data_IF_470155127751
#
_entry.id   IF_470155127751
#
_cell.length_a   1.000
_cell.length_b   1.000
_cell.length_c   1.000
_cell.angle_alpha   90.00
_cell.angle_beta   90.00
_cell.angle_gamma   90.00
#
_symmetry.space_group_name_H-M   'P 1'
#
loop_
_entity.id
_entity.type
_entity.pdbx_description
1 polymer ?
#
# COMPACT_ATOMS: atom_id res chain seq x y z
N UNK A 1 -5.04 21.87 -66.51
CA UNK A 1 -6.00 22.11 -65.70
C UNK A 1 -6.74 20.61 -64.92
N UNK A 2 -6.31 19.98 -64.18
CA UNK A 2 -7.17 18.77 -63.97
C UNK A 2 -6.26 18.23 -62.44
N UNK A 3 -6.47 18.68 -61.41
CA UNK A 3 -6.17 17.89 -60.32
C UNK A 3 -7.56 16.84 -59.69
N UNK A 4 -7.16 15.73 -59.56
CA UNK A 4 -7.96 14.74 -59.11
C UNK A 4 -7.44 14.53 -57.50
N UNK A 5 -8.15 15.03 -56.58
CA UNK A 5 -8.37 14.82 -55.07
C UNK A 5 -8.47 13.29 -54.45
N UNK A 6 -7.47 12.55 -54.52
CA UNK A 6 -8.17 11.28 -53.86
C UNK A 6 -8.15 11.68 -51.87
N UNK A 7 -8.66 10.75 -51.12
CA UNK A 7 -8.40 10.44 -49.63
C UNK A 7 -9.69 11.18 -48.95
N UNK A 8 -10.67 9.69 -48.50
CA UNK A 8 -11.39 10.02 -46.91
C UNK A 8 -10.79 8.68 -46.66
N UNK A 9 -9.95 8.10 -45.88
CA UNK A 9 -10.00 6.49 -45.37
C UNK A 9 -10.35 6.68 -44.29
N UNK A 10 -11.28 5.92 -43.76
CA UNK A 10 -12.40 5.54 -43.01
C UNK A 10 -11.71 5.04 -41.71
N UNK A 11 -11.65 5.35 -40.43
CA UNK A 11 -10.86 5.75 -39.07
C UNK A 11 -12.26 4.54 -38.65
N UNK A 12 -11.91 3.52 -37.85
CA UNK A 12 -13.00 2.60 -37.17
C UNK A 12 -12.27 3.38 -36.00
N UNK A 13 -14.05 3.40 -35.30
CA UNK A 13 -14.47 4.40 -34.01
C UNK A 13 -14.02 3.70 -33.06
N UNK A 14 -13.11 4.32 -32.03
CA UNK A 14 -12.69 3.91 -30.69
C UNK A 14 -14.17 3.49 -29.84
N UNK A 15 -13.91 2.09 -29.65
CA UNK A 15 -14.89 1.64 -28.65
C UNK A 15 -14.60 1.90 -27.17
N UNK A 16 -15.64 2.66 -26.85
CA UNK A 16 -15.73 3.28 -25.72
C UNK A 16 -15.52 2.03 -24.45
N UNK A 17 -14.46 2.52 -23.34
CA UNK A 17 -14.64 1.20 -22.05
C UNK A 17 -16.26 1.50 -21.50
N UNK A 18 -16.16 -0.37 -21.74
CA UNK A 18 -17.83 -0.88 -21.03
C UNK A 18 -17.70 -0.30 -19.85
N UNK A 19 -18.96 0.72 -19.19
CA UNK A 19 -19.13 0.72 -18.08
C UNK A 19 -19.49 -0.33 -17.06
N UNK A 20 -18.65 -0.35 -15.71
CA UNK A 20 -18.92 -1.24 -14.46
C UNK A 20 -20.42 -1.42 -14.42
N UNK A 21 -20.44 -2.75 -14.17
CA UNK A 21 -21.37 -3.47 -13.22
C UNK A 21 -22.04 -2.54 -11.94
N UNK A 22 -23.34 -1.98 -11.24
CA UNK A 22 -23.03 -1.52 -9.88
C UNK A 22 -22.87 -2.53 -9.27
N UNK A 23 -23.14 -4.11 -9.26
CA UNK A 23 -22.66 -5.03 -7.56
C UNK A 23 -21.13 -4.44 -7.41
N UNK A 24 -20.20 -4.32 -8.49
CA UNK A 24 -18.86 -4.02 -9.04
C UNK A 24 -18.38 -2.73 -8.36
N UNK A 25 -19.51 -1.79 -8.47
CA UNK A 25 -18.92 -0.79 -7.89
C UNK A 25 -19.24 -0.09 -6.61
N UNK A 26 -20.00 -0.90 -6.20
CA UNK A 26 -20.19 -1.52 -4.52
C UNK A 26 -19.26 -1.58 -4.10
N UNK A 27 -19.02 -2.81 -4.10
CA UNK A 27 -17.56 -3.96 -3.58
C UNK A 27 -16.68 -2.26 -4.03
N UNK A 28 -16.16 -2.13 -5.16
CA UNK A 28 -14.89 -1.19 -4.57
C UNK A 28 -15.35 0.16 -4.17
N UNK A 29 -16.33 0.51 -4.00
CA UNK A 29 -16.83 1.83 -2.84
C UNK A 29 -16.50 1.30 -1.39
N UNK A 30 -17.26 0.13 -0.95
CA UNK A 30 -16.72 -0.19 0.41
C UNK A 30 -15.48 -0.72 0.62
N UNK A 31 -14.69 -1.18 -0.65
CA UNK A 31 -13.33 -1.61 -0.08
C UNK A 31 -12.54 -0.36 0.23
N UNK A 32 -12.73 0.87 -0.66
CA UNK A 32 -12.50 2.03 -0.03
C UNK A 32 -12.13 2.24 1.19
N UNK A 33 -13.82 2.58 1.67
CA UNK A 33 -14.26 2.95 2.90
C UNK A 33 -13.71 1.99 4.01
N UNK A 34 -12.81 1.16 3.82
CA UNK A 34 -12.80 -0.59 4.94
C UNK A 34 -11.02 0.08 5.15
N UNK A 35 -10.86 0.44 3.91
CA UNK A 35 -9.23 0.87 4.00
C UNK A 35 -8.22 2.34 3.91
N UNK A 36 -9.23 3.61 3.81
CA UNK A 36 -9.11 4.54 4.59
C UNK A 36 -9.04 4.63 6.62
N UNK A 37 -7.77 4.09 6.64
CA UNK A 37 -7.43 4.53 7.68
C UNK A 37 -8.47 3.74 9.46
N UNK A 38 -8.13 2.27 9.45
CA UNK A 38 -8.49 1.96 11.21
C UNK A 38 -10.33 1.97 11.02
N UNK A 39 -11.09 2.15 9.89
CA UNK A 39 -12.61 1.68 9.89
C UNK A 39 -12.80 2.88 10.58
N UNK A 40 -12.46 4.26 10.56
CA UNK A 40 -13.31 5.54 10.29
C UNK A 40 -13.26 6.01 8.79
N UNK A 41 -14.98 6.72 8.76
CA UNK A 41 -15.47 6.59 7.69
C UNK A 41 -14.97 7.81 6.67
N UNK A 42 -15.37 7.76 5.50
CA UNK A 42 -14.85 8.11 4.44
C UNK A 42 -15.06 9.65 3.88
N UNK A 43 -15.38 10.42 5.09
CA UNK A 43 -14.99 11.83 4.96
C UNK A 43 -13.05 12.21 4.57
N UNK A 44 -11.75 11.36 4.37
CA UNK A 44 -10.97 11.55 3.91
C UNK A 44 -10.85 10.97 2.32
N UNK A 45 -11.90 10.78 1.24
CA UNK A 45 -11.83 11.30 -0.14
C UNK A 45 -12.46 12.57 -0.06
N UNK A 46 -12.09 13.53 -0.34
CA UNK A 46 -11.97 14.81 -0.95
C UNK A 46 -12.97 14.75 -2.22
N UNK A 47 -13.95 14.42 -2.02
CA UNK A 47 -14.96 14.23 -2.86
C UNK A 47 -16.06 15.08 -2.29
N UNK A 48 -15.47 16.48 -2.77
CA UNK A 48 -15.74 17.93 -2.44
C UNK A 48 -15.10 18.70 -1.64
N UNK A 49 -14.64 20.15 -2.35
CA UNK A 49 -13.53 20.53 -1.19
C UNK A 49 -14.06 21.47 0.43
N UNK A 50 -15.25 20.57 0.57
CA UNK A 50 -15.58 21.15 1.59
C UNK A 50 -15.23 20.18 3.17
N UNK A 51 -14.70 20.67 4.23
CA UNK A 51 -14.58 19.74 5.29
C UNK A 51 -15.49 20.55 6.49
N UNK A 52 -16.55 19.03 6.06
CA UNK A 52 -18.07 18.91 6.79
C UNK A 52 -18.74 18.24 6.84
N UNK A 53 -19.89 17.24 7.06
CA UNK A 53 -20.85 16.39 7.32
C UNK A 53 -21.07 16.50 6.10
N UNK A 54 -20.77 15.39 4.46
CA UNK A 54 -21.43 15.15 3.71
C UNK A 54 -22.80 14.38 4.01
N UNK A 55 -23.55 15.67 3.52
CA UNK A 55 -25.03 14.98 3.19
C UNK A 55 -24.94 13.82 2.64
N UNK A 56 -25.89 12.73 3.12
CA UNK A 56 -26.02 11.53 2.19
C UNK A 56 -26.83 11.75 0.89
N UNK A 57 -27.05 13.22 0.84
CA UNK A 57 -27.83 13.58 -0.59
C UNK A 57 -27.08 14.04 -1.47
N UNK A 58 -25.80 13.93 -1.06
CA UNK A 58 -24.65 14.50 -2.04
C UNK A 58 -23.96 13.38 -2.49
N UNK A 59 -23.93 12.26 -1.83
CA UNK A 59 -22.94 11.23 -2.45
C UNK A 59 -23.87 10.79 -3.76
N UNK A 60 -22.54 10.19 -4.83
CA UNK A 60 -22.93 9.89 -5.98
C UNK A 60 -23.87 8.46 -6.06
N UNK A 61 -25.33 8.65 -6.69
CA UNK A 61 -26.07 7.96 -6.43
C UNK A 61 -26.16 6.69 -7.22
N UNK A 62 -25.04 7.07 -8.52
CA UNK A 62 -24.72 5.76 -9.87
C UNK A 62 -23.61 5.86 -10.03
N UNK A 63 -23.37 4.62 -10.67
CA UNK A 63 -22.10 3.83 -11.01
C UNK A 63 -21.36 5.34 -12.02
N UNK A 64 -22.27 5.51 -13.15
CA UNK A 64 -21.93 6.69 -13.82
C UNK A 64 -21.35 8.07 -12.89
N UNK A 65 -21.70 8.95 -11.99
CA UNK A 65 -21.47 9.90 -11.34
C UNK A 65 -20.56 9.71 -10.52
N UNK A 66 -20.19 8.05 -9.57
CA UNK A 66 -18.78 7.73 -9.28
C UNK A 66 -17.80 7.97 -10.06
N UNK A 67 -18.08 7.48 -11.83
CA UNK A 67 -16.87 7.68 -12.41
C UNK A 67 -16.37 9.15 -12.88
N UNK A 68 -17.54 9.76 -13.42
CA UNK A 68 -17.40 11.34 -13.56
C UNK A 68 -16.70 12.02 -12.44
N UNK A 69 -16.90 11.57 -10.85
CA UNK A 69 -16.43 12.27 -9.84
C UNK A 69 -15.37 12.26 -9.90
N UNK A 70 -14.86 10.47 -10.29
CA UNK A 70 -12.97 9.97 -10.01
C UNK A 70 -12.69 10.74 -11.68
N UNK A 71 -13.43 10.76 -12.06
CA UNK A 71 -12.70 12.04 -13.43
C UNK A 71 -12.17 13.32 -13.07
N UNK A 72 -13.32 13.76 -12.28
CA UNK A 72 -12.96 15.55 -12.36
C UNK A 72 -12.27 15.80 -10.72
N UNK A 73 -12.46 14.41 -9.79
CA UNK A 73 -11.37 14.33 -9.17
C UNK A 73 -10.00 14.92 -9.36
N UNK A 74 -9.02 15.34 -8.91
CA UNK A 74 -7.41 15.50 -8.99
C UNK A 74 -7.10 14.68 -8.10
N UNK A 75 -7.47 13.47 -7.91
CA UNK A 75 -6.98 12.59 -6.61
C UNK A 75 -6.79 11.37 -7.51
N UNK A 76 -5.76 10.99 -7.75
CA UNK A 76 -5.38 9.54 -7.89
C UNK A 76 -6.35 8.44 -6.96
N UNK A 77 -7.33 8.30 -7.68
CA UNK A 77 -8.18 7.13 -7.20
C UNK A 77 -8.12 5.61 -7.31
N UNK A 78 -7.21 5.53 -8.31
CA UNK A 78 -6.38 3.97 -8.33
C UNK A 78 -5.15 4.19 -7.56
N UNK A 79 -4.53 4.75 -6.81
CA UNK A 79 -3.44 5.30 -6.23
C UNK A 79 -3.95 4.99 -4.80
N UNK A 80 -4.91 5.60 -4.30
CA UNK A 80 -5.98 5.04 -3.26
C UNK A 80 -6.43 3.97 -3.01
N UNK A 81 -6.38 3.06 -4.38
CA UNK A 81 -7.26 2.07 -4.21
C UNK A 81 -6.08 0.93 -4.28
N UNK A 82 -4.95 0.94 -4.93
CA UNK A 82 -3.91 0.26 -4.76
C UNK A 82 -3.30 0.36 -3.78
N UNK A 83 -2.99 1.56 -2.68
CA UNK A 83 -2.53 1.85 -1.49
C UNK A 83 -3.09 1.27 -0.21
N UNK A 84 -4.86 1.21 -0.96
CA UNK A 84 -5.94 0.70 -0.07
C UNK A 84 -5.74 -1.25 -0.32
N UNK A 85 -5.55 -1.78 -0.77
CA UNK A 85 -5.03 -2.93 -1.63
C UNK A 85 -3.36 -3.52 -1.11
N UNK A 86 -2.45 -2.58 -0.82
CA UNK A 86 -1.42 -2.88 -0.16
C UNK A 86 -1.27 -3.26 1.33
N UNK A 87 -1.97 -1.88 1.82
CA UNK A 87 -2.17 -1.92 3.26
C UNK A 87 -3.21 -3.49 3.93
N UNK A 88 -4.66 -3.94 2.92
CA UNK A 88 -5.10 -5.01 3.25
C UNK A 88 -4.41 -6.18 3.11
N UNK A 89 -3.02 -6.19 2.34
CA UNK A 89 -2.36 -7.44 1.68
C UNK A 89 -1.07 -7.32 3.10
N UNK A 90 -0.86 -6.37 3.83
CA UNK A 90 -0.11 -5.90 4.83
C UNK A 90 -0.81 -6.60 6.38
N UNK A 91 -2.09 -6.51 6.62
CA UNK A 91 -2.92 -7.14 7.51
C UNK A 91 -3.32 -8.10 7.61
N UNK A 92 -3.84 -8.54 6.31
CA UNK A 92 -4.30 -9.61 5.93
C UNK A 92 -3.48 -10.61 5.22
N UNK A 93 -1.84 -10.93 4.93
CA UNK A 93 -1.20 -11.52 3.68
C UNK A 93 -2.33 -12.98 3.56
N UNK A 94 -2.12 -13.52 2.48
CA UNK A 94 -3.00 -14.56 1.64
C UNK A 94 -1.75 -15.36 2.27
N UNK A 95 -2.66 -16.80 2.63
CA UNK A 95 -1.86 -18.14 3.11
C UNK A 95 -0.45 -18.32 1.85
N UNK A 96 0.30 -18.71 2.82
CA UNK A 96 1.43 -19.17 1.66
C UNK A 96 2.24 -17.86 1.32
N UNK A 97 1.96 -16.68 1.26
CA UNK A 97 2.48 -15.72 0.75
C UNK A 97 3.20 -15.18 1.44
N UNK A 98 3.34 -15.03 2.58
CA UNK A 98 4.79 -14.86 3.63
C UNK A 98 5.91 -15.56 3.04
N UNK A 99 6.93 -14.82 2.73
CA UNK A 99 8.59 -15.82 2.52
C UNK A 99 8.80 -16.16 3.82
N UNK A 100 9.44 -17.28 3.72
CA UNK A 100 9.64 -18.67 4.65
C UNK A 100 11.09 -17.87 5.69
N UNK A 101 11.38 -16.88 5.07
CA UNK A 101 12.89 -16.04 6.31
C UNK A 101 12.66 -14.31 5.93
N UNK A 102 12.73 -13.82 6.93
CA UNK A 102 11.76 -12.20 7.09
C UNK A 102 13.39 -11.42 8.03
N UNK A 103 13.77 -10.50 7.58
CA UNK A 103 14.66 -9.44 8.14
C UNK A 103 13.88 -9.47 9.62
N UNK A 104 14.79 -9.41 11.02
CA UNK A 104 14.34 -9.16 12.08
C UNK A 104 14.51 -7.79 12.56
N UNK A 105 13.73 -6.88 12.55
CA UNK A 105 14.10 -6.17 13.53
C UNK A 105 13.88 -6.23 15.31
N UNK A 106 14.80 -5.88 15.98
CA UNK A 106 15.08 -6.33 17.46
C UNK A 106 14.70 -5.17 18.05
N UNK A 107 13.77 -4.62 18.62
CA UNK A 107 13.51 -3.33 19.03
C UNK A 107 12.90 -3.69 20.51
N UNK A 108 13.64 -3.54 21.74
CA UNK A 108 12.84 -4.33 22.91
C UNK A 108 12.23 -3.27 23.70
N UNK A 109 12.35 -1.78 23.03
CA UNK A 109 11.59 -0.83 23.84
C UNK A 109 9.96 -0.21 22.98
N UNK A 110 9.75 -1.17 21.56
CA UNK A 110 8.79 -1.15 21.27
C UNK A 110 7.54 -1.95 20.86
N UNK A 111 7.00 -2.12 20.97
CA UNK A 111 6.02 -3.16 20.92
C UNK A 111 4.78 -2.85 19.10
N UNK A 112 4.89 -3.29 18.56
CA UNK A 112 3.82 -3.14 17.38
C UNK A 112 2.70 -3.59 17.39
N UNK A 113 1.49 -3.28 17.38
CA UNK A 113 0.32 -3.99 17.46
C UNK A 113 -0.29 -4.12 16.21
N UNK A 114 -0.96 -5.08 16.13
CA UNK A 114 -1.80 -5.35 14.65
C UNK A 114 -2.48 -4.16 14.39
N UNK A 115 -2.64 -3.54 12.91
CA UNK A 115 -3.45 -2.21 12.73
C UNK A 115 -2.40 -1.18 12.65
N UNK A 116 -1.21 -1.32 13.84
CA UNK A 116 -1.02 0.20 14.13
C UNK A 116 0.37 0.95 12.93
N UNK A 117 0.03 1.91 12.52
CA UNK A 117 0.72 2.72 12.08
C UNK A 117 2.31 3.03 12.92
N UNK A 118 3.32 2.96 12.43
CA UNK A 118 4.61 3.59 13.30
C UNK A 118 5.88 4.18 12.01
N UNK A 119 6.14 5.40 12.41
CA UNK A 119 7.25 5.58 11.75
C UNK A 119 8.62 5.77 12.32
N UNK A 120 9.94 4.96 11.72
CA UNK A 120 11.06 5.02 12.48
C UNK A 120 12.00 5.48 11.86
N UNK A 121 12.76 6.30 12.59
CA UNK A 121 14.01 6.25 11.95
C UNK A 121 14.85 5.69 12.59
N UNK A 122 16.16 5.33 11.07
CA UNK A 122 17.17 4.22 11.05
C UNK A 122 18.41 5.12 11.04
N UNK A 123 19.26 4.91 11.85
CA UNK A 123 20.14 5.01 11.80
C UNK A 123 21.79 4.06 11.96
N UNK A 124 21.24 3.02 12.95
CA UNK A 124 22.24 2.04 13.36
C UNK A 124 22.69 1.62 12.37
N UNK A 125 23.67 1.04 11.59
CA UNK A 125 24.56 0.30 10.40
C UNK A 125 23.92 -1.18 10.56
N UNK A 126 23.50 -1.84 11.67
CA UNK A 126 22.58 -2.94 11.54
C UNK A 126 20.94 -2.97 10.87
N UNK A 127 20.47 -1.90 11.75
CA UNK A 127 18.72 -1.85 11.12
C UNK A 127 19.12 -0.80 9.68
N UNK A 128 19.95 -0.60 9.13
CA UNK A 128 20.15 -0.06 7.59
C UNK A 128 20.28 -1.11 6.92
N UNK A 129 21.29 -1.83 6.64
CA UNK A 129 21.12 -3.56 6.14
C UNK A 129 20.03 -3.89 5.98
N UNK A 130 19.50 -4.53 7.21
CA UNK A 130 17.59 -4.84 7.43
C UNK A 130 16.88 -4.08 6.66
N UNK A 131 16.82 -2.56 6.62
CA UNK A 131 15.86 -2.20 5.18
C UNK A 131 16.14 -2.60 4.45
N UNK A 132 17.69 -2.16 3.98
CA UNK A 132 18.20 -2.31 2.58
C UNK A 132 17.30 -3.67 1.78
N UNK A 133 18.26 -4.70 3.10
CA UNK A 133 17.20 -6.26 2.26
C UNK A 133 16.12 -6.06 2.48
N UNK A 134 15.11 -6.02 3.35
CA UNK A 134 13.67 -5.99 3.12
C UNK A 134 13.40 -4.95 1.75
N UNK A 135 13.65 -3.97 1.19
CA UNK A 135 13.58 -3.28 0.28
C UNK A 135 14.55 -3.76 -1.14
N UNK A 136 15.30 -4.98 -0.91
CA UNK A 136 15.81 -5.30 -2.41
C UNK A 136 16.38 -4.45 -2.66
N UNK A 137 17.33 -3.22 -2.02
CA UNK A 137 18.12 -2.63 -2.44
C UNK A 137 20.09 -2.67 -2.25
N UNK A 138 19.66 -3.96 -1.46
CA UNK A 138 21.17 -4.88 -1.61
C UNK A 138 21.68 -5.91 -2.33
N UNK A 139 21.04 -5.61 -3.55
CA UNK A 139 21.39 -6.72 -4.59
C UNK A 139 21.44 -8.06 -4.33
N UNK A 140 20.63 -8.72 -3.32
CA UNK A 140 20.49 -9.80 -2.73
C UNK A 140 19.74 -10.37 -4.12
N UNK A 141 19.52 -12.07 -4.14
CA UNK A 141 18.72 -12.62 -5.34
C UNK A 141 17.16 -13.06 -4.35
N UNK A 142 16.96 -12.28 -3.22
CA UNK A 142 15.70 -12.28 -2.78
C UNK A 142 15.14 -11.23 -3.20
N UNK A 143 13.88 -11.50 -3.62
CA UNK A 143 12.87 -10.17 -4.43
C UNK A 143 12.73 -9.39 -3.22
N UNK A 144 12.54 -8.60 -3.41
CA UNK A 144 11.97 -7.14 -2.48
C UNK A 144 10.73 -7.56 -2.23
N UNK A 145 10.38 -7.87 -0.70
CA UNK A 145 9.23 -8.15 -0.57
C UNK A 145 8.53 -6.86 0.75
N UNK A 146 9.56 -5.67 1.22
CA UNK A 146 9.03 -4.92 1.85
C UNK A 146 8.48 -5.35 3.11
N UNK A 147 8.63 -6.69 3.94
CA UNK A 147 8.08 -7.12 5.42
C UNK A 147 9.08 -7.45 5.92
N UNK A 148 9.15 -7.38 6.80
CA UNK A 148 10.22 -7.69 8.35
C UNK A 148 9.20 -8.22 9.67
N UNK A 149 9.99 -8.98 10.26
CA UNK A 149 9.46 -9.26 11.66
C UNK A 149 10.27 -8.35 12.58
N UNK A 150 9.15 -7.85 13.47
CA UNK A 150 9.20 -6.51 14.57
C UNK A 150 9.27 -7.83 15.67
N UNK A 151 10.28 -7.66 16.85
CA UNK A 151 10.41 -8.26 17.81
C UNK A 151 10.54 -8.14 18.88
N UNK A 152 10.30 -7.84 20.40
CA UNK A 152 10.52 -7.48 21.26
C UNK A 152 12.01 -7.97 21.68
N UNK A 153 12.72 -9.13 21.18
CA UNK A 153 13.75 -9.84 21.82
C UNK A 153 14.14 -10.90 21.10
N UNK A 154 15.15 -11.55 20.65
CA UNK A 154 15.61 -12.57 20.48
C UNK A 154 15.45 -14.13 20.72
N UNK A 155 14.95 -13.99 21.75
CA UNK A 155 14.45 -15.90 22.03
C UNK A 155 13.76 -16.71 21.13
N UNK A 156 14.46 -16.99 21.17
CA UNK A 156 13.13 -18.86 20.09
C UNK A 156 11.81 -19.04 21.01
N UNK A 157 10.65 -18.47 19.98
CA UNK A 157 9.56 -18.69 20.64
C UNK A 157 9.11 -17.08 20.56
N UNK A 158 9.36 -16.31 21.08
CA UNK A 158 9.45 -14.71 21.10
C UNK A 158 8.10 -14.75 20.31
N UNK A 159 7.25 -13.88 20.44
CA UNK A 159 5.99 -13.02 19.47
C UNK A 159 6.35 -11.70 19.27
N UNK A 160 6.37 -11.46 17.73
CA UNK A 160 6.52 -10.40 17.19
C UNK A 160 5.50 -9.75 16.44
N UNK A 161 5.18 -8.95 15.69
CA UNK A 161 4.42 -8.42 14.55
C UNK A 161 5.11 -8.37 13.12
N UNK A 162 4.67 -8.92 12.30
CA UNK A 162 5.25 -9.12 11.02
C UNK A 162 4.52 -7.57 10.50
N UNK A 163 5.38 -6.81 10.37
CA UNK A 163 5.38 -5.30 9.76
C UNK A 163 5.89 -5.12 7.76
N UNK A 164 4.76 -4.33 7.25
CA UNK A 164 5.02 -3.91 6.23
C UNK A 164 5.96 -2.42 5.69
N UNK A 165 6.87 -1.84 5.03
CA UNK A 165 7.14 -0.99 4.78
C UNK A 165 6.14 -0.56 3.78
N UNK A 166 5.55 0.72 4.43
CA UNK A 166 4.57 1.48 3.20
C UNK A 166 5.18 2.60 2.54
N UNK A 167 6.41 3.28 2.83
CA UNK A 167 7.20 4.36 2.30
C UNK A 167 8.25 3.86 2.70
N UNK A 168 9.60 4.78 2.17
CA UNK A 168 10.98 5.12 2.83
C UNK A 168 11.38 6.09 2.34
N UNK A 169 12.42 7.06 3.15
CA UNK A 169 13.10 8.13 2.74
C UNK A 169 14.56 8.21 3.02
N UNK A 170 15.55 8.03 2.03
CA UNK A 170 16.80 8.54 2.86
C UNK A 170 17.12 9.75 3.30
N UNK A 171 17.57 10.08 3.76
CA UNK A 171 18.30 11.59 4.46
C UNK A 171 19.54 11.60 3.81
N UNK A 172 20.39 12.79 4.03
CA UNK A 172 21.66 13.52 3.30
C UNK A 172 22.26 12.89 4.22
N UNK A 173 22.22 12.88 5.73
CA UNK A 173 23.20 12.14 6.62
C UNK A 173 23.39 10.97 6.74
N UNK A 174 22.49 9.93 5.50
CA UNK A 174 22.27 8.57 5.61
C UNK A 174 21.38 7.56 6.23
N UNK A 175 20.79 8.98 7.05
CA UNK A 175 19.39 7.49 7.92
C UNK A 175 18.53 7.40 6.76
N UNK A 176 17.80 6.23 7.44
CA UNK A 176 16.68 5.95 6.74
C UNK A 176 15.13 5.97 6.93
N UNK A 177 14.45 6.82 6.94
CA UNK A 177 13.01 6.73 7.46
C UNK A 177 12.17 6.22 6.80
N UNK A 178 11.86 4.91 7.42
CA UNK A 178 10.13 4.22 6.85
C UNK A 178 9.00 4.31 7.77
N UNK A 179 8.15 4.58 7.07
CA UNK A 179 6.80 4.66 7.38
C UNK A 179 6.25 2.57 7.01
N UNK A 180 5.40 2.78 8.42
CA UNK A 180 4.88 1.02 8.35
C UNK A 180 3.83 0.74 8.96
N UNK A 181 3.29 -0.10 8.50
CA UNK A 181 2.16 -0.87 8.87
C UNK A 181 2.23 -2.22 9.24
N UNK A 182 1.37 -2.48 10.59
CA UNK A 182 1.86 -3.23 11.64
C UNK A 182 0.66 -4.44 10.99
N UNK A 183 1.26 -5.90 10.69
CA UNK A 183 0.15 -6.68 10.14
C UNK A 183 0.05 -7.97 11.55
N UNK A 184 -0.26 -8.91 10.73
CA UNK A 184 0.03 -10.42 11.79
C UNK A 184 0.83 -10.64 12.66
N UNK A 185 0.53 -11.30 14.11
CA UNK A 185 1.44 -11.62 14.88
C UNK A 185 2.27 -12.93 13.98
N UNK A 186 3.63 -13.44 14.25
CA UNK A 186 4.35 -14.13 14.03
C UNK A 186 4.80 -14.89 15.50
N UNK A 187 5.59 -16.17 15.38
CA UNK A 187 6.23 -16.57 16.36
C UNK A 187 7.87 -16.92 15.55
N UNK A 188 8.95 -16.09 16.14
CA UNK A 188 10.08 -16.09 15.97
C UNK A 188 10.35 -18.16 15.64
N UNK A 189 10.43 -18.85 15.06
CA UNK A 189 10.98 -20.10 15.40
C UNK A 189 12.72 -19.95 15.20
N UNK A 190 13.41 -19.66 14.62
CA UNK A 190 14.51 -19.43 14.66
C UNK A 190 15.23 -17.98 13.87
N UNK A 191 16.09 -17.30 14.45
CA UNK A 191 16.80 -16.34 13.53
C UNK A 191 18.71 -16.93 13.13
N UNK A 192 18.89 -16.00 12.18
CA UNK A 192 19.97 -16.06 11.77
C UNK A 192 20.92 -14.85 11.54
N UNK A 193 22.07 -14.93 11.85
CA UNK A 193 22.69 -13.37 11.10
C UNK A 193 22.72 -13.07 9.94
N UNK A 194 22.43 -11.97 9.76
CA UNK A 194 22.29 -11.38 8.11
C UNK A 194 23.75 -11.37 7.73
N UNK A 195 24.02 -12.16 6.80
CA UNK A 195 25.54 -11.64 5.71
C UNK A 195 26.01 -10.43 5.10
N UNK A 196 26.37 -9.72 5.37
CA UNK A 196 26.87 -8.35 4.34
C UNK A 196 27.68 -9.59 2.77
N UNK A 197 26.20 -9.05 1.88
CA UNK A 197 26.97 -9.15 0.62
C UNK A 197 27.51 -7.90 0.12
#
# INVERSE_FOLDING_TARGET
>A
LGLGRESASHMPCSRAPSALSSEVSRVLYRALLRACDNGRRPECLPMGAAVGPVDAAELPRSAREVVAEIRRSSVEAFAALRHTSECARALHPPPGSLPASLPAFILPTCTLLPGERADFTLFEPRYLALARHALGLGGGAAPPDGRYAHLPDSASGAVGTVASILSHQSLSDGQVVVRVLAGPRARLVRTSRLEEV
#
